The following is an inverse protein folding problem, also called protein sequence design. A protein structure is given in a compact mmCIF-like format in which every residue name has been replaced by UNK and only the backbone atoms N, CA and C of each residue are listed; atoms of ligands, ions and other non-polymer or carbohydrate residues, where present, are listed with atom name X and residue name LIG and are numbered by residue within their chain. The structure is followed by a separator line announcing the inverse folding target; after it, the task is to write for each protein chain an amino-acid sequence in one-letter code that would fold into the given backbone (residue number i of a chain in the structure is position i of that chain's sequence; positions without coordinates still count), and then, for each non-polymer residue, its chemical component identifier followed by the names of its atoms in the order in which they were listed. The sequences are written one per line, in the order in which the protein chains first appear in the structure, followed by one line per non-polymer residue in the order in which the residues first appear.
data_IF_894248040971
#
_entry.id   IF_894248040971
#
_cell.length_a   1.000
_cell.length_b   1.000
_cell.length_c   1.000
_cell.angle_alpha   90.00
_cell.angle_beta   90.00
_cell.angle_gamma   90.00
#
_symmetry.space_group_name_H-M   'P 1'
#
loop_
_entity.id
_entity.type
_entity.pdbx_description
1 polymer ?
#
# COMPACT_ATOMS: atom_id res chain seq x y z
N UNK A 1 -23.51 -10.49 -28.46
CA UNK A 1 -23.82 -9.00 -29.01
C UNK A 1 -22.85 -7.98 -28.23
N UNK A 2 -22.56 -7.11 -28.97
CA UNK A 2 -21.57 -5.64 -28.29
C UNK A 2 -22.96 -4.78 -28.58
N UNK A 3 -23.52 -4.66 -27.19
CA UNK A 3 -24.47 -2.94 -27.36
C UNK A 3 -23.77 -1.90 -26.86
N UNK A 4 -24.36 -0.77 -28.05
CA UNK A 4 -23.74 0.29 -27.81
C UNK A 4 -23.59 0.54 -26.04
N UNK A 5 -22.78 1.27 -25.35
CA UNK A 5 -22.80 1.96 -24.04
C UNK A 5 -23.56 2.69 -23.72
N UNK A 6 -24.64 3.53 -24.91
CA UNK A 6 -25.82 4.29 -24.34
C UNK A 6 -27.38 3.42 -24.42
N UNK A 7 -27.07 1.91 -24.79
CA UNK A 7 -28.20 1.32 -25.12
C UNK A 7 -28.63 0.65 -23.70
N UNK A 8 -30.39 0.66 -23.35
CA UNK A 8 -30.75 0.16 -22.27
C UNK A 8 -30.14 -1.06 -22.10
N UNK A 9 -30.16 -1.62 -21.09
CA UNK A 9 -29.50 -2.86 -20.70
C UNK A 9 -30.55 -4.15 -20.43
N UNK A 10 -30.40 -5.15 -20.93
CA UNK A 10 -31.52 -5.96 -21.03
C UNK A 10 -32.18 -6.44 -19.99
N UNK A 11 -33.47 -6.58 -19.77
CA UNK A 11 -33.97 -6.62 -17.85
C UNK A 11 -33.57 -7.92 -17.34
N UNK A 12 -33.36 -8.92 -17.97
CA UNK A 12 -32.46 -9.99 -16.84
C UNK A 12 -31.54 -9.73 -16.70
N UNK A 13 -30.32 -8.70 -17.19
CA UNK A 13 -29.23 -7.85 -16.35
C UNK A 13 -29.26 -6.86 -15.27
N UNK A 14 -30.26 -6.24 -15.46
CA UNK A 14 -31.03 -5.36 -14.31
C UNK A 14 -31.63 -6.30 -13.52
N UNK A 15 -32.18 -7.78 -13.13
CA UNK A 15 -32.48 -8.52 -12.30
C UNK A 15 -31.78 -8.76 -11.11
N UNK A 16 -30.67 -10.07 -12.20
CA UNK A 16 -29.21 -10.09 -11.78
C UNK A 16 -28.44 -9.16 -11.15
N UNK A 17 -28.37 -7.95 -11.29
CA UNK A 17 -27.56 -6.32 -10.71
C UNK A 17 -28.29 -6.51 -9.44
N UNK A 18 -29.38 -6.61 -9.49
CA UNK A 18 -30.43 -5.95 -8.16
C UNK A 18 -30.46 -6.96 -7.39
N UNK A 19 -30.08 -8.50 -7.36
CA UNK A 19 -30.01 -9.59 -6.59
C UNK A 19 -28.60 -9.35 -6.03
N UNK A 20 -27.33 -9.62 -6.76
CA UNK A 20 -26.50 -9.07 -6.39
C UNK A 20 -25.98 -7.83 -5.39
N UNK A 21 -26.55 -6.89 -5.96
CA UNK A 21 -26.79 -5.95 -4.80
C UNK A 21 -27.27 -5.76 -3.77
N UNK A 22 -28.68 -6.29 -3.56
CA UNK A 22 -28.94 -7.20 -2.48
C UNK A 22 -28.80 -7.64 -1.25
N UNK A 23 -28.00 -8.96 -1.72
CA UNK A 23 -26.85 -10.25 -1.18
C UNK A 23 -25.50 -8.79 -0.81
N UNK A 24 -25.00 -7.81 -1.06
CA UNK A 24 -23.69 -7.33 -0.76
C UNK A 24 -24.60 -5.71 0.27
N UNK A 25 -25.81 -5.52 -0.22
CA UNK A 25 -25.89 -4.03 0.71
C UNK A 25 -26.19 -4.31 2.18
N UNK A 26 -25.71 -3.24 2.85
CA UNK A 26 -25.46 -3.13 4.28
C UNK A 26 -23.80 -3.91 4.73
N UNK A 27 -23.13 -4.47 3.67
CA UNK A 27 -21.81 -4.97 4.32
C UNK A 27 -20.77 -4.41 4.65
N UNK A 28 -20.55 -4.29 5.91
CA UNK A 28 -19.38 -3.32 6.64
C UNK A 28 -18.51 -4.20 7.20
N UNK A 29 -17.23 -4.06 6.41
CA UNK A 29 -16.32 -4.32 6.92
C UNK A 29 -14.93 -3.44 7.72
N UNK A 30 -14.37 -3.84 8.81
CA UNK A 30 -13.26 -3.21 9.34
C UNK A 30 -12.31 -4.27 8.96
N UNK A 31 -11.08 -3.27 8.77
CA UNK A 31 -9.50 -3.59 8.06
C UNK A 31 -8.88 -2.63 9.64
N UNK A 32 -7.77 -3.57 9.91
CA UNK A 32 -6.69 -2.81 11.10
C UNK A 32 -6.01 -2.23 10.22
N UNK A 33 -5.84 -1.28 9.87
CA UNK A 33 -4.65 -0.11 9.64
C UNK A 33 -3.36 -0.51 9.67
N UNK A 34 -2.97 -0.68 11.33
CA UNK A 34 -1.30 -1.05 11.37
C UNK A 34 -1.17 -2.48 11.32
N UNK A 35 -0.65 -3.36 10.65
CA UNK A 35 -0.14 -4.61 10.04
C UNK A 35 0.85 -5.11 11.21
N UNK A 36 1.81 -4.20 11.64
CA UNK A 36 3.61 -4.20 12.15
C UNK A 36 3.47 -4.22 13.28
N UNK A 37 2.34 -4.61 14.39
CA UNK A 37 2.64 -4.57 15.60
C UNK A 37 3.23 -5.62 16.58
N UNK A 38 3.16 -6.72 15.67
CA UNK A 38 4.19 -8.01 16.10
C UNK A 38 5.56 -7.71 15.35
N UNK A 39 6.15 -6.27 15.10
CA UNK A 39 7.36 -6.69 14.64
C UNK A 39 8.77 -6.08 15.51
N UNK A 40 7.71 -5.41 16.68
CA UNK A 40 8.38 -4.89 17.64
C UNK A 40 9.54 -5.81 18.57
N UNK A 41 9.34 -6.69 18.87
CA UNK A 41 9.99 -7.86 19.33
C UNK A 41 10.71 -8.46 19.09
N UNK A 42 11.19 -8.58 17.21
CA UNK A 42 11.64 -9.83 16.65
C UNK A 42 12.48 -9.05 15.24
N UNK A 43 12.53 -7.92 14.57
CA UNK A 43 12.52 -7.22 13.78
C UNK A 43 12.38 -8.51 12.52
N UNK A 44 12.10 -9.35 12.39
CA UNK A 44 11.39 -10.59 11.37
C UNK A 44 10.03 -10.58 11.07
N UNK A 45 9.72 -10.18 9.57
CA UNK A 45 8.64 -10.49 9.48
C UNK A 45 8.47 -11.23 8.08
N UNK A 46 7.38 -12.03 7.99
CA UNK A 46 7.23 -12.34 6.24
C UNK A 46 5.84 -12.09 5.63
N UNK A 47 6.49 -12.24 4.75
CA UNK A 47 5.38 -11.62 3.52
C UNK A 47 4.84 -12.91 3.01
N UNK A 48 3.23 -12.78 3.25
CA UNK A 48 2.40 -14.20 2.23
C UNK A 48 1.88 -13.33 1.14
N UNK A 49 1.72 -14.33 0.00
CA UNK A 49 0.53 -13.77 -0.94
C UNK A 49 0.43 -15.01 -1.33
N UNK A 50 -0.98 -15.55 -1.25
CA UNK A 50 -2.09 -16.30 -2.10
C UNK A 50 -2.68 -15.72 -3.04
N UNK A 51 -2.87 -16.27 -4.26
CA UNK A 51 -3.23 -16.58 -5.45
C UNK A 51 -3.71 -17.28 -6.06
N UNK A 52 -5.36 -17.47 -6.78
CA UNK A 52 -6.29 -17.90 -7.22
C UNK A 52 -6.38 -17.34 -8.38
N UNK A 53 -6.97 -18.30 -9.20
CA UNK A 53 -7.57 -17.85 -10.76
C UNK A 53 -8.92 -18.78 -10.94
N UNK A 54 -9.77 -18.37 -11.58
CA UNK A 54 -11.03 -19.07 -12.22
C UNK A 54 -10.83 -18.22 -13.80
N UNK A 55 -12.40 -19.14 -14.30
CA UNK A 55 -12.38 -18.49 -15.78
C UNK A 55 -12.85 -17.19 -15.82
N UNK A 56 -13.30 -16.64 -14.57
CA UNK A 56 -13.79 -15.41 -14.78
C UNK A 56 -12.90 -14.53 -13.92
N UNK A 57 -12.04 -14.17 -12.93
CA UNK A 57 -10.97 -13.78 -12.88
C UNK A 57 -9.59 -14.79 -12.04
N UNK A 58 -8.97 -13.36 -11.78
CA UNK A 58 -7.59 -14.07 -11.52
C UNK A 58 -7.39 -12.49 -9.66
N UNK A 59 -7.24 -13.91 -8.56
CA UNK A 59 -7.64 -13.15 -7.38
C UNK A 59 -6.21 -13.18 -6.41
N UNK A 60 -6.19 -12.18 -5.67
CA UNK A 60 -4.65 -12.51 -4.94
C UNK A 60 -4.81 -11.00 -3.97
N UNK A 61 -4.23 -11.78 -2.59
CA UNK A 61 -4.13 -11.47 -1.25
C UNK A 61 -2.81 -11.37 -0.75
N UNK A 62 -2.34 -10.55 0.10
CA UNK A 62 -0.79 -10.84 0.94
C UNK A 62 -1.23 -10.30 2.36
N UNK A 63 -0.86 -10.77 3.16
CA UNK A 63 -0.60 -11.01 4.69
C UNK A 63 0.96 -10.43 4.80
N UNK A 64 1.09 -9.63 6.37
CA UNK A 64 2.56 -10.17 6.67
C UNK A 64 2.40 -11.07 8.09
N UNK A 65 3.06 -11.84 8.88
CA UNK A 65 3.06 -12.56 9.86
C UNK A 65 4.46 -12.16 10.64
N UNK A 66 4.57 -11.77 11.79
CA UNK A 66 5.80 -11.91 12.90
C UNK A 66 6.10 -12.94 13.64
N UNK A 67 7.61 -13.31 13.54
CA UNK A 67 8.24 -14.00 14.85
C UNK A 67 7.72 -13.27 16.11
N UNK A 68 7.98 -14.51 17.02
CA UNK A 68 7.89 -16.03 16.52
C UNK A 68 6.36 -16.92 17.06
N UNK A 69 5.41 -16.02 17.10
CA UNK A 69 4.44 -16.48 16.90
C UNK A 69 3.51 -16.70 15.37
N UNK A 70 4.13 -16.14 14.13
CA UNK A 70 3.93 -16.45 12.86
C UNK A 70 2.51 -15.38 12.93
N UNK A 71 2.01 -14.62 14.04
CA UNK A 71 1.02 -13.71 14.02
C UNK A 71 0.53 -12.97 13.18
N UNK A 72 -0.38 -13.14 12.14
CA UNK A 72 -0.97 -12.08 11.33
C UNK A 72 -1.63 -10.66 11.80
N UNK A 73 -1.32 -9.65 11.37
CA UNK A 73 -2.32 -8.19 11.83
C UNK A 73 -3.60 -8.01 11.45
N UNK A 74 -3.56 -8.58 9.61
CA UNK A 74 -4.65 -8.16 9.15
C UNK A 74 -3.69 -8.19 7.41
N UNK A 75 -5.12 -7.98 6.63
CA UNK A 75 -4.79 -8.05 5.21
C UNK A 75 -3.93 -6.66 4.98
N UNK A 76 -2.93 -6.75 4.12
CA UNK A 76 -2.24 -5.87 3.69
C UNK A 76 -2.58 -5.49 2.51
N UNK A 77 -2.76 -6.32 1.44
CA UNK A 77 -3.66 -5.71 -0.06
C UNK A 77 -4.41 -7.07 -0.59
N UNK A 78 -5.28 -6.58 -1.41
CA UNK A 78 -5.94 -7.81 -2.09
C UNK A 78 -6.20 -7.10 -3.36
N UNK A 79 -6.08 -7.75 -4.34
CA UNK A 79 -6.96 -7.50 -5.81
C UNK A 79 -7.04 -8.31 -6.68
N UNK A 80 -8.26 -7.73 -7.24
CA UNK A 80 -8.88 -8.96 -8.42
C UNK A 80 -8.60 -8.04 -10.11
N UNK A 81 -8.72 -9.09 -10.96
CA UNK A 81 -8.67 -8.93 -12.38
C UNK A 81 -9.06 -9.91 -12.95
N UNK A 82 -9.96 -9.40 -13.91
CA UNK A 82 -11.25 -10.34 -14.76
C UNK A 82 -9.97 -10.80 -15.74
N UNK A 83 -10.44 -12.10 -16.15
CA UNK A 83 -9.79 -13.53 -17.12
C UNK A 83 -10.36 -12.57 -18.36
N UNK A 84 -9.16 -12.80 -19.52
CA UNK A 84 -9.44 -12.09 -21.08
C UNK A 84 -10.54 -12.81 -21.68
N UNK A 85 -11.87 -11.77 -21.55
CA UNK A 85 -12.88 -12.52 -22.21
C UNK A 85 -12.92 -13.03 -24.04
N UNK A 86 -11.85 -11.65 -24.53
CA UNK A 86 -11.46 -12.79 -25.87
C UNK A 86 -10.72 -13.71 -26.10
N UNK A 87 -10.02 -13.99 -25.37
CA UNK A 87 -9.17 -15.20 -25.53
C UNK A 87 -9.54 -16.13 -24.33
N UNK A 88 -10.17 -16.96 -24.06
CA UNK A 88 -10.33 -18.50 -22.91
C UNK A 88 -9.24 -19.54 -23.29
N UNK A 89 -8.42 -18.66 -21.88
CA UNK A 89 -7.14 -19.46 -20.88
C UNK A 89 -7.53 -20.77 -20.48
N UNK A 90 -6.82 -21.68 -20.27
CA UNK A 90 -7.05 -23.32 -19.50
C UNK A 90 -6.77 -22.83 -18.07
N UNK A 91 -7.34 -22.88 -17.47
CA UNK A 91 -7.03 -23.03 -15.51
C UNK A 91 -5.80 -22.85 -14.80
N UNK A 92 -4.62 -24.30 -15.75
CA UNK A 92 -3.58 -23.84 -15.18
C UNK A 92 -2.55 -22.70 -15.83
N UNK A 93 -2.93 -22.44 -16.91
CA UNK A 93 -2.35 -21.23 -17.68
C UNK A 93 -3.07 -19.91 -17.23
N UNK A 94 -4.02 -19.61 -16.35
CA UNK A 94 -4.56 -18.74 -15.39
C UNK A 94 -3.91 -18.86 -13.90
N UNK A 95 -3.50 -19.96 -13.96
CA UNK A 95 -2.86 -19.99 -12.43
C UNK A 95 -1.39 -19.82 -12.28
N UNK A 96 -0.55 -19.87 -13.44
CA UNK A 96 0.73 -19.52 -14.12
C UNK A 96 0.91 -17.88 -13.88
N UNK A 97 -0.56 -17.01 -14.49
CA UNK A 97 -0.36 -15.77 -14.55
C UNK A 97 -0.98 -14.99 -13.08
N UNK A 98 -1.47 -16.26 -12.45
CA UNK A 98 -1.59 -15.48 -10.81
C UNK A 98 -0.48 -15.40 -9.99
N UNK A 99 0.30 -16.49 -10.24
CA UNK A 99 1.77 -16.43 -9.77
C UNK A 99 2.67 -15.64 -10.47
N UNK A 100 2.83 -15.03 -11.23
CA UNK A 100 3.38 -14.27 -11.80
C UNK A 100 2.86 -12.24 -11.40
N UNK A 101 1.85 -12.66 -11.11
CA UNK A 101 1.38 -11.19 -10.71
C UNK A 101 1.91 -10.97 -9.25
N UNK A 102 1.73 -12.34 -8.12
CA UNK A 102 2.18 -12.16 -7.39
C UNK A 102 3.83 -11.94 -7.14
N UNK A 103 4.78 -12.23 -7.54
CA UNK A 103 5.71 -11.87 -7.56
C UNK A 103 6.28 -10.49 -8.46
N UNK A 104 5.67 -9.83 -9.07
CA UNK A 104 5.19 -8.63 -9.23
C UNK A 104 4.96 -7.74 -8.15
N UNK A 105 4.03 -8.02 -7.51
CA UNK A 105 2.86 -7.50 -6.30
C UNK A 105 4.39 -7.88 -5.36
N UNK A 106 5.01 -8.63 -5.33
CA UNK A 106 5.59 -8.90 -3.90
C UNK A 106 6.88 -8.02 -4.12
N UNK A 107 7.22 -7.42 -5.56
CA UNK A 107 8.69 -7.24 -5.96
C UNK A 107 7.97 -5.60 -5.62
N UNK A 108 6.15 -5.36 -5.99
CA UNK A 108 6.75 -3.57 -5.35
C UNK A 108 6.34 -3.44 -4.05
N UNK A 109 5.90 -4.35 -3.49
CA UNK A 109 6.01 -4.20 -2.08
C UNK A 109 7.20 -4.02 -1.25
N UNK A 110 8.09 -4.80 -1.52
CA UNK A 110 9.14 -5.24 -1.00
C UNK A 110 10.66 -3.96 -1.41
N UNK A 111 10.29 -3.95 -2.93
CA UNK A 111 11.11 -2.76 -3.73
C UNK A 111 10.70 -1.51 -3.15
N UNK A 112 10.35 -0.85 -2.43
CA UNK A 112 9.57 0.59 -2.34
C UNK A 112 9.29 1.39 -0.93
N UNK A 113 10.08 2.09 -0.78
CA UNK A 113 9.72 2.75 0.62
C UNK A 113 10.11 4.52 0.52
N UNK A 114 9.01 4.80 0.82
CA UNK A 114 9.07 6.51 1.12
C UNK A 114 9.33 6.79 2.41
N UNK A 115 10.15 7.98 2.41
CA UNK A 115 10.22 8.65 3.66
C UNK A 115 9.64 10.07 3.44
N UNK A 116 8.87 10.82 4.12
CA UNK A 116 8.21 12.05 3.71
C UNK A 116 8.43 12.81 5.14
N UNK A 117 8.93 14.42 4.96
CA UNK A 117 9.28 15.05 5.99
C UNK A 117 8.82 16.42 5.04
N UNK A 118 8.92 17.46 6.34
CA UNK A 118 8.26 18.34 5.90
C UNK A 118 9.15 20.31 6.12
N UNK A 119 10.52 19.61 6.21
CA UNK A 119 11.55 20.59 6.42
C UNK A 119 12.00 20.43 4.79
N UNK A 120 11.86 21.23 4.04
CA UNK A 120 12.77 21.05 2.81
C UNK A 120 14.30 21.33 2.92
N UNK A 121 14.67 21.98 4.35
CA UNK A 121 16.18 22.51 3.95
C UNK A 121 16.77 21.18 4.89
N UNK A 122 16.10 20.42 5.41
CA UNK A 122 16.63 19.36 5.65
C UNK A 122 16.92 18.27 4.84
N UNK A 123 15.62 18.26 3.83
CA UNK A 123 15.61 17.08 2.40
C UNK A 123 17.13 18.25 1.69
N UNK A 124 16.96 19.10 1.84
CA UNK A 124 18.43 19.93 0.47
C UNK A 124 19.48 19.25 1.26
N UNK A 125 19.86 18.82 2.50
CA UNK A 125 20.84 18.63 3.29
C UNK A 125 21.65 17.21 3.41
N UNK A 126 20.54 16.51 2.44
CA UNK A 126 20.50 15.35 1.99
C UNK A 126 21.14 15.05 0.67
N UNK A 127 20.63 16.64 -0.50
CA UNK A 127 21.45 16.40 -1.31
C UNK A 127 22.57 17.36 -1.88
N UNK A 128 22.82 18.34 -1.01
CA UNK A 128 24.03 19.15 -1.15
C UNK A 128 25.48 18.44 -0.60
N UNK A 129 25.89 18.89 -2.21
CA UNK A 129 27.40 18.63 -1.87
C UNK A 129 28.44 19.60 -0.90
N UNK A 130 27.88 20.68 -0.42
CA UNK A 130 28.76 21.38 -0.04
C UNK A 130 29.07 21.22 1.48
N UNK A 131 29.65 21.84 2.44
CA UNK A 131 30.15 21.59 3.25
C UNK A 131 29.52 22.09 4.30
N UNK A 132 28.70 20.82 5.41
CA UNK A 132 27.83 21.79 6.10
C UNK A 132 28.45 21.97 7.70
N UNK A 133 27.86 22.13 8.63
CA UNK A 133 28.00 22.28 9.96
C UNK A 133 28.30 20.71 10.86
N UNK A 134 29.16 20.61 11.27
CA UNK A 134 29.59 18.82 11.94
C UNK A 134 28.45 18.28 12.25
N UNK A 135 27.58 18.65 12.86
CA UNK A 135 26.24 17.71 13.37
C UNK A 135 25.60 17.41 12.20
N UNK A 136 25.00 18.42 11.15
CA UNK A 136 24.45 17.76 10.28
C UNK A 136 25.56 17.06 9.41
N UNK A 137 26.36 17.19 9.04
CA UNK A 137 27.62 16.28 7.94
C UNK A 137 27.29 14.91 8.71
N UNK A 138 27.37 14.78 10.16
CA UNK A 138 27.85 13.84 10.84
C UNK A 138 25.94 12.55 10.80
N UNK A 139 25.25 13.23 10.32
CA UNK A 139 23.85 12.87 10.55
C UNK A 139 23.36 12.90 8.75
N UNK A 140 23.78 13.40 8.25
CA UNK A 140 23.82 13.25 6.43
C UNK A 140 24.51 11.62 6.10
N UNK A 141 25.89 11.98 6.40
CA UNK A 141 26.65 10.53 6.51
C UNK A 141 25.63 9.10 6.96
N UNK A 142 25.59 9.30 8.29
CA UNK A 142 24.47 8.21 8.26
C UNK A 142 23.17 7.39 8.16
N UNK A 143 22.53 8.94 7.50
CA UNK A 143 21.40 8.60 6.86
C UNK A 143 22.26 8.16 4.81
N UNK A 144 22.90 8.53 4.51
CA UNK A 144 23.37 8.10 3.60
C UNK A 144 24.22 6.46 3.55
N UNK A 145 24.44 6.08 4.57
CA UNK A 145 25.01 5.11 5.18
C UNK A 145 23.66 3.77 5.11
N UNK A 146 22.94 4.35 5.74
CA UNK A 146 21.34 3.62 6.01
C UNK A 146 20.92 3.39 4.47
N UNK A 147 20.24 4.57 3.55
CA UNK A 147 20.09 4.59 2.66
C UNK A 147 20.51 3.37 1.38
N UNK A 148 22.03 3.58 1.39
CA UNK A 148 23.00 2.50 0.61
C UNK A 148 22.63 1.10 1.18
N UNK A 149 22.65 1.19 2.46
CA UNK A 149 22.50 -0.77 2.83
C UNK A 149 21.02 -0.95 2.66
N UNK A 150 19.97 0.06 2.58
CA UNK A 150 18.62 -0.48 2.04
C UNK A 150 18.66 -0.90 0.48
N UNK A 151 19.53 0.30 -0.21
CA UNK A 151 19.42 -0.20 -1.78
C UNK A 151 19.91 -1.58 -2.11
N UNK A 152 21.37 -1.76 -1.17
CA UNK A 152 21.79 -3.11 -1.74
C UNK A 152 20.98 -4.17 -1.36
N UNK A 153 19.50 -4.54 -0.72
CA UNK A 153 18.77 -4.76 -0.45
C UNK A 153 17.66 -4.90 -1.60
N UNK A 154 17.59 -3.95 -2.79
CA UNK A 154 17.28 -3.75 -4.35
C UNK A 154 15.64 -3.32 -3.83
N UNK A 155 16.17 -2.32 -2.76
CA UNK A 155 15.01 -1.49 -2.29
C UNK A 155 14.72 0.04 -2.57
N UNK A 156 13.75 0.31 -3.94
CA UNK A 156 13.90 2.27 -3.93
C UNK A 156 13.57 2.65 -2.67
N UNK A 157 14.62 3.56 -2.14
CA UNK A 157 14.21 4.53 -0.98
C UNK A 157 14.10 6.07 -1.70
N UNK A 158 13.12 6.74 -1.11
CA UNK A 158 12.86 8.13 -1.66
C UNK A 158 12.08 9.08 -0.85
N UNK A 159 12.98 9.90 -0.35
CA UNK A 159 12.32 10.97 0.66
C UNK A 159 11.72 11.70 -0.42
N UNK A 160 10.83 12.23 0.27
CA UNK A 160 9.46 13.56 -0.29
C UNK A 160 8.90 14.28 0.81
N UNK A 161 9.01 15.67 -0.10
CA UNK A 161 8.59 16.99 0.86
C UNK A 161 6.98 16.72 1.01
N UNK A 162 6.61 17.37 2.07
CA UNK A 162 4.98 17.41 2.56
C UNK A 162 4.99 19.19 3.08
N UNK A 163 4.34 19.71 2.91
CA UNK A 163 3.88 21.11 4.00
C UNK A 163 3.41 20.46 5.30
N UNK A 164 3.92 21.29 6.11
CA UNK A 164 3.46 20.87 7.62
C UNK A 164 2.34 20.28 7.83
N UNK A 165 1.11 20.90 7.19
CA UNK A 165 -0.41 20.99 7.29
C UNK A 165 -1.12 20.08 7.28
N UNK A 166 -0.32 18.95 6.37
CA UNK A 166 -0.32 17.79 5.85
C UNK A 166 -0.40 16.80 6.25
N UNK A 167 1.39 16.83 7.17
CA UNK A 167 2.37 15.66 7.74
C UNK A 167 1.21 14.75 8.76
N UNK A 168 0.42 13.83 9.34
CA UNK A 168 -0.18 13.69 10.21
C UNK A 168 1.01 14.02 11.40
N UNK A 169 2.14 13.67 11.33
CA UNK A 169 3.16 13.53 12.55
C UNK A 169 2.92 14.62 13.38
N UNK A 170 3.01 15.82 12.49
CA UNK A 170 2.86 17.13 13.31
C UNK A 170 1.67 17.38 14.49
N UNK A 171 1.18 16.34 14.75
CA UNK A 171 -0.13 16.58 15.54
C UNK A 171 0.59 15.84 16.82
N UNK A 172 1.35 14.84 16.74
CA UNK A 172 2.62 14.29 18.10
C UNK A 172 3.66 15.55 18.22
N UNK A 173 3.54 16.54 17.37
CA UNK A 173 4.86 17.53 18.50
C UNK A 173 4.26 18.70 18.89
N UNK A 174 3.17 18.79 18.97
CA UNK A 174 2.45 19.58 19.58
C UNK A 174 1.58 18.67 20.89
N UNK A 175 1.14 20.18 21.69
CA UNK A 175 -0.19 19.89 22.40
C UNK A 175 -1.21 20.26 22.04
N UNK A 176 -1.58 18.76 21.71
CA UNK A 176 -3.16 18.40 21.72
C UNK A 176 -4.09 18.10 22.24
N UNK A 177 -5.01 18.50 22.52
CA UNK A 177 -6.56 18.46 23.52
C UNK A 177 -7.16 16.55 22.45
N UNK A 178 -7.97 15.83 23.45
CA UNK A 178 -8.71 14.69 22.91
C UNK A 178 -10.00 14.58 21.66
N UNK A 179 -10.22 16.21 21.44
CA UNK A 179 -11.20 16.27 20.45
C UNK A 179 -10.04 16.55 19.30
N UNK A 180 -9.29 17.42 19.16
CA UNK A 180 -7.97 17.47 18.66
C UNK A 180 -7.43 16.36 17.71
N UNK A 181 -6.87 15.28 18.66
CA UNK A 181 -6.49 14.28 18.29
C UNK A 181 -7.34 13.57 17.45
N UNK A 182 -8.60 13.05 18.33
CA UNK A 182 -9.67 12.50 17.79
C UNK A 182 -10.02 12.70 16.08
N UNK A 183 -10.08 14.04 15.55
CA UNK A 183 -10.28 14.82 14.77
C UNK A 183 -9.26 14.71 13.65
N UNK A 184 -8.27 14.60 14.03
CA UNK A 184 -6.97 14.24 13.11
C UNK A 184 -7.19 13.27 12.40
N UNK A 185 -5.99 13.47 11.20
CA UNK A 185 -5.69 12.01 10.38
C UNK A 185 -4.85 11.83 10.83
N UNK A 186 -4.15 11.13 12.18
CA UNK A 186 -3.20 10.45 12.95
C UNK A 186 -3.46 9.08 12.94
N UNK A 187 -4.83 8.86 13.11
CA UNK A 187 -4.91 7.55 13.01
C UNK A 187 -5.48 6.67 11.79
N UNK A 188 -6.51 7.85 10.90
CA UNK A 188 -6.93 7.35 9.85
C UNK A 188 -5.96 6.99 8.51
N UNK A 189 -4.92 8.14 8.77
CA UNK A 189 -3.67 8.48 7.51
C UNK A 189 -4.43 9.81 6.94
N UNK A 190 -3.14 10.72 6.36
CA UNK A 190 -4.01 11.64 5.75
C UNK A 190 -4.35 11.02 4.49
N UNK A 191 -5.38 11.89 4.03
CA UNK A 191 -5.96 11.31 2.46
C UNK A 191 -5.46 11.51 1.54
N UNK A 192 -4.79 12.73 1.30
CA UNK A 192 -3.82 12.44 -0.20
C UNK A 192 -2.81 11.18 -0.31
N UNK A 193 -2.34 9.87 0.75
CA UNK A 193 -2.37 9.00 0.40
C UNK A 193 -3.22 7.65 -0.05
N UNK A 194 -4.47 8.07 -0.60
CA UNK A 194 -5.22 7.41 -1.26
C UNK A 194 -5.61 7.86 -2.76
N UNK A 195 -4.76 9.05 -3.04
CA UNK A 195 -4.87 9.33 -4.31
C UNK A 195 -3.62 9.05 -5.16
N UNK A 196 -3.90 8.79 -6.01
CA UNK A 196 -2.81 8.30 -6.84
C UNK A 196 -1.69 9.09 -7.18
N UNK A 197 -0.59 9.12 -7.22
CA UNK A 197 0.18 10.00 -8.03
C UNK A 197 0.40 10.22 -9.44
N UNK A 198 0.36 11.80 -9.70
CA UNK A 198 0.02 11.77 -11.25
C UNK A 198 1.29 11.18 -12.02
N UNK A 199 1.27 10.48 -12.98
CA UNK A 199 2.24 9.85 -13.73
C UNK A 199 2.66 11.02 -14.41
#
# INVERSE_FOLDING_TARGET
MKSPWNSVLPQHYVDKWNEIHTKINDTTISLPRNIGRGNEKTGKSTLWIFADASQLATVFCAYVTHLPNHHTDGLLCAKARLAPLKRKLSIPRLELIAILISLRLAKTILHSLHIVNDSEIALAWLQLSRKLLVFVSIQVDRIHKLTRQIQELSITLNFKYIKSAHNPADIATRPTDKEQFRTSDWLTGPQWLQIPEPQ
#
